data_IF_455220919986
#
_entry.id   IF_455220919986
#
_cell.length_a   1.000
_cell.length_b   1.000
_cell.length_c   1.000
_cell.angle_alpha   90.00
_cell.angle_beta   90.00
_cell.angle_gamma   90.00
#
_symmetry.space_group_name_H-M   'P 1'
#
loop_
_entity.id
_entity.type
_entity.pdbx_description
1 polymer ?
#
# COMPACT_ATOMS: atom_id res chain seq x y z
N UNK A 1 9.11 0.21 18.74
CA UNK A 1 7.50 -0.20 18.32
C UNK A 1 6.47 0.25 17.65
N UNK A 2 6.22 -0.65 16.54
CA UNK A 2 5.25 0.04 15.52
C UNK A 2 3.50 0.07 16.00
N UNK A 3 3.83 1.63 16.05
CA UNK A 3 2.01 1.90 16.36
C UNK A 3 1.22 1.31 15.69
N UNK A 4 0.16 0.53 15.83
CA UNK A 4 -0.73 -0.37 15.07
C UNK A 4 -1.65 0.81 14.70
N UNK A 5 -1.56 1.08 13.47
CA UNK A 5 -2.76 1.97 12.66
C UNK A 5 -4.08 1.51 12.80
N UNK A 6 -4.66 2.17 14.26
CA UNK A 6 -6.00 1.95 14.22
C UNK A 6 -6.79 2.68 13.51
N UNK A 7 -6.36 2.74 12.01
CA UNK A 7 -7.24 2.96 11.26
C UNK A 7 -8.30 2.40 10.28
N UNK A 8 -7.95 1.04 10.45
CA UNK A 8 -8.73 0.01 10.20
C UNK A 8 -9.02 -1.20 11.09
N UNK A 9 -10.24 -1.68 11.26
CA UNK A 9 -10.35 -3.25 11.53
C UNK A 9 -9.44 -4.09 11.26
N UNK A 10 -9.11 -5.51 11.75
CA UNK A 10 -8.10 -6.43 11.11
C UNK A 10 -8.79 -7.13 9.98
N UNK A 11 -10.50 -7.27 10.29
CA UNK A 11 -10.87 -7.85 9.17
C UNK A 11 -11.25 -7.53 7.94
N UNK A 12 -11.14 -6.20 8.12
CA UNK A 12 -11.42 -5.14 7.11
C UNK A 12 -10.21 -5.14 5.79
N UNK A 13 -9.11 -5.24 6.31
CA UNK A 13 -7.92 -5.28 5.39
C UNK A 13 -7.45 -6.68 4.70
N UNK A 14 -7.54 -6.06 2.91
CA UNK A 14 -7.65 -7.31 2.31
C UNK A 14 -5.76 -7.07 1.49
N UNK A 15 -5.77 -8.09 1.50
CA UNK A 15 -4.10 -7.71 1.01
C UNK A 15 -3.85 -8.96 -0.43
N UNK A 16 -3.32 -8.92 -1.37
CA UNK A 16 -3.30 -9.09 -2.50
C UNK A 16 -1.83 -9.30 -3.11
N UNK A 17 -1.31 -10.16 -3.62
CA UNK A 17 -0.07 -10.13 -4.69
C UNK A 17 0.14 -10.14 -6.20
N UNK A 18 0.48 -9.51 -7.15
CA UNK A 18 0.53 -10.19 -8.39
C UNK A 18 1.34 -10.26 -9.12
N UNK A 19 2.30 -10.88 -8.98
CA UNK A 19 4.08 -10.78 -9.77
C UNK A 19 3.66 -10.15 -11.31
N UNK A 20 4.45 -9.44 -12.11
CA UNK A 20 4.82 -9.54 -13.17
C UNK A 20 5.76 -10.14 -13.84
N UNK A 21 5.47 -11.00 -14.98
CA UNK A 21 6.69 -11.60 -15.34
C UNK A 21 7.44 -10.74 -16.30
N UNK A 22 6.92 -9.96 -17.03
CA UNK A 22 7.25 -8.81 -17.69
C UNK A 22 7.64 -7.33 -17.33
N UNK A 23 8.60 -6.99 -16.94
CA UNK A 23 8.90 -5.61 -16.58
C UNK A 23 9.56 -5.41 -16.63
N UNK A 24 10.33 -3.72 -16.79
CA UNK A 24 11.69 -2.97 -16.29
C UNK A 24 10.54 -1.36 -15.61
N UNK A 25 12.47 -0.81 -15.29
CA UNK A 25 12.32 0.28 -14.62
C UNK A 25 13.05 1.51 -15.46
N UNK A 26 12.94 2.00 -16.23
CA UNK A 26 13.10 2.89 -17.23
C UNK A 26 14.19 2.43 -18.35
N UNK A 27 13.49 1.17 -19.07
CA UNK A 27 14.44 0.83 -20.11
C UNK A 27 15.42 -0.11 -19.76
N UNK A 28 15.53 -0.66 -18.12
CA UNK A 28 16.41 -1.52 -17.45
C UNK A 28 15.23 -2.89 -16.45
N UNK A 29 15.98 -4.02 -16.98
CA UNK A 29 15.38 -4.91 -15.89
C UNK A 29 16.01 -4.96 -14.60
N UNK A 30 14.78 -4.29 -13.88
CA UNK A 30 15.40 -3.77 -12.39
C UNK A 30 14.06 -4.03 -11.20
N UNK A 31 14.29 -4.92 -10.55
CA UNK A 31 13.55 -5.40 -9.44
C UNK A 31 12.70 -3.88 -9.06
N UNK A 32 11.18 -4.17 -8.68
CA UNK A 32 10.63 -3.00 -7.45
C UNK A 32 9.37 -3.73 -7.68
N UNK A 33 8.88 -2.87 -6.08
CA UNK A 33 7.66 -3.37 -5.30
C UNK A 33 6.92 -2.26 -5.56
N UNK A 34 5.72 -1.80 -6.18
CA UNK A 34 4.43 -0.72 -6.01
C UNK A 34 3.45 -1.38 -5.25
N UNK A 35 3.03 -0.47 -4.13
CA UNK A 35 1.73 -1.12 -3.35
C UNK A 35 1.01 0.15 -3.80
N UNK A 36 -0.18 -0.64 -4.14
CA UNK A 36 -1.73 0.75 -4.29
C UNK A 36 -2.46 -0.05 -2.93
N UNK A 37 -2.49 1.07 -2.12
CA UNK A 37 -3.55 0.99 -1.13
C UNK A 37 -4.82 2.08 -1.49
N UNK A 38 -5.89 0.96 -1.66
CA UNK A 38 -7.21 1.97 -1.81
C UNK A 38 -8.11 1.79 0.12
N UNK A 39 -8.89 2.92 -0.11
CA UNK A 39 -9.41 3.39 1.20
C UNK A 39 -10.45 3.68 1.17
N UNK A 40 -11.27 3.84 2.06
CA UNK A 40 -12.56 4.81 2.02
C UNK A 40 -11.98 6.11 2.43
N UNK A 41 -12.82 6.84 1.63
CA UNK A 41 -12.66 8.39 1.70
C UNK A 41 -12.94 8.94 3.40
N UNK A 42 -12.51 10.31 3.90
CA UNK A 42 -12.62 10.31 5.39
C UNK A 42 -10.98 10.97 6.00
N UNK A 43 -9.68 10.28 5.38
CA UNK A 43 -8.55 10.03 6.23
C UNK A 43 -7.95 11.57 5.57
N UNK A 44 -6.84 11.77 6.87
CA UNK A 44 -6.60 13.13 6.97
C UNK A 44 -4.91 12.68 5.85
N UNK A 45 -3.93 13.79 5.78
CA UNK A 45 -3.20 13.74 4.48
C UNK A 45 -1.79 13.11 5.58
N UNK A 46 -1.64 13.34 6.57
CA UNK A 46 -1.20 12.96 7.69
C UNK A 46 -1.19 11.44 7.99
N UNK A 47 -2.63 10.66 8.28
CA UNK A 47 -2.57 9.74 8.29
C UNK A 47 -2.22 8.91 6.84
N UNK A 48 -3.13 9.55 5.67
CA UNK A 48 -2.14 8.65 4.61
C UNK A 48 -0.86 8.66 4.55
N UNK A 49 0.13 9.48 4.45
CA UNK A 49 1.34 9.61 4.68
C UNK A 49 2.05 8.47 5.87
N UNK A 50 1.31 8.99 6.70
CA UNK A 50 2.14 7.61 7.80
C UNK A 50 1.53 6.00 7.20
N UNK A 51 0.50 6.02 6.84
CA UNK A 51 0.33 4.50 6.31
C UNK A 51 1.04 3.71 4.95
N UNK A 52 1.77 4.84 4.14
CA UNK A 52 2.21 4.67 3.31
C UNK A 52 3.66 4.46 3.68
N UNK A 53 4.00 5.10 4.63
CA UNK A 53 5.47 5.86 5.24
C UNK A 53 5.74 4.03 5.94
N UNK A 54 4.71 3.51 6.98
CA UNK A 54 4.95 2.19 7.87
C UNK A 54 4.98 1.03 6.60
N UNK A 55 4.36 1.02 5.98
CA UNK A 55 4.16 -0.27 4.72
C UNK A 55 5.52 0.12 4.01
N UNK A 56 6.67 0.81 3.49
CA UNK A 56 7.10 0.99 3.28
C UNK A 56 8.33 0.61 3.69
N UNK A 57 8.63 1.43 4.99
CA UNK A 57 9.45 0.89 5.74
C UNK A 57 9.79 -0.48 6.24
N UNK A 58 8.64 -1.02 6.23
CA UNK A 58 8.75 -2.81 6.48
C UNK A 58 8.95 -3.53 5.32
N UNK A 59 8.50 -2.93 4.29
CA UNK A 59 9.04 -4.07 3.12
C UNK A 59 10.32 -3.43 2.74
N UNK A 60 10.88 -2.35 2.84
CA UNK A 60 12.36 -1.93 2.88
C UNK A 60 12.99 -3.21 3.35
N UNK A 61 12.98 -3.36 5.18
CA UNK A 61 13.62 -4.04 5.98
C UNK A 61 13.29 -5.54 5.59
N UNK A 62 12.05 -5.67 4.72
CA UNK A 62 12.00 -7.08 4.35
C UNK A 62 12.87 -7.61 3.33
N UNK A 63 12.73 -6.37 2.69
CA UNK A 63 13.91 -6.62 0.58
C UNK A 63 14.72 -5.54 0.78
N UNK A 64 15.47 -5.95 1.56
CA UNK A 64 16.93 -4.84 1.04
C UNK A 64 17.25 -4.48 0.12
N UNK A 65 17.49 -5.86 -0.67
CA UNK A 65 18.01 -6.08 -2.16
C UNK A 65 16.99 -5.07 -3.40
N UNK A 66 16.04 -4.80 -3.18
CA UNK A 66 14.97 -4.28 -3.77
C UNK A 66 15.23 -2.89 -3.83
N UNK A 67 15.50 -2.15 -4.33
CA UNK A 67 15.79 -0.23 -4.52
C UNK A 67 14.95 0.23 -4.69
N UNK A 68 13.88 -0.38 -5.61
CA UNK A 68 12.37 0.44 -5.72
C UNK A 68 11.20 0.03 -4.62
N UNK A 69 11.00 0.64 -3.75
CA UNK A 69 9.53 -0.06 -3.18
C UNK A 69 9.48 1.83 -2.51
N UNK A 70 7.86 1.61 -3.32
CA UNK A 70 6.83 2.50 -2.90
C UNK A 70 5.73 2.31 -2.82
N UNK A 71 4.71 3.44 -2.63
CA UNK A 71 3.16 3.39 -2.19
C UNK A 71 2.32 4.10 -2.52
N UNK A 72 1.69 3.73 -3.20
CA UNK A 72 -0.02 4.84 -3.57
C UNK A 72 -0.78 4.86 -2.54
N UNK A 73 -1.43 5.83 -2.39
CA UNK A 73 -2.84 5.77 -1.15
C UNK A 73 -3.92 6.91 -1.82
N UNK A 74 -4.81 5.96 -2.59
CA UNK A 74 -6.19 6.51 -3.11
C UNK A 74 -7.47 6.32 -2.42
N UNK A 75 -8.31 7.11 -2.04
CA UNK A 75 -9.23 7.24 -1.74
C UNK A 75 -10.78 6.44 -2.60
N UNK A 76 -11.41 5.99 -2.14
CA UNK A 76 -12.77 5.75 -2.96
C UNK A 76 -13.85 5.82 -2.13
N UNK A 77 -15.27 6.92 -2.49
CA UNK A 77 -16.07 7.33 -2.08
C UNK A 77 -16.96 6.40 -1.54
N UNK A 78 -17.52 7.04 -0.45
CA UNK A 78 -18.33 6.65 0.42
C UNK A 78 -19.69 6.32 -0.90
N UNK A 79 -20.31 7.17 -1.11
CA UNK A 79 -21.29 7.19 -2.19
C UNK A 79 -21.12 6.16 -3.97
N UNK A 80 -22.16 5.27 -3.21
CA UNK A 80 -21.80 4.38 -4.02
C UNK A 80 -20.85 2.82 -3.30
N UNK A 81 -20.26 2.77 -2.70
CA UNK A 81 -19.66 1.74 -1.73
C UNK A 81 -21.01 0.97 -1.51
N UNK A 82 -20.49 0.08 -1.78
CA UNK A 82 -21.53 -1.61 -1.57
C UNK A 82 -20.97 -2.99 -0.88
N UNK A 83 -21.29 -2.79 0.44
CA UNK A 83 -20.36 -4.29 1.07
C UNK A 83 -21.87 -5.29 1.12
N UNK A 84 -21.24 -6.54 1.28
CA UNK A 84 -22.56 -7.35 1.69
C UNK A 84 -22.67 -7.71 2.86
N UNK A 85 -23.85 -7.41 3.93
CA UNK A 85 -23.79 -7.31 5.15
C UNK A 85 -23.96 -9.16 5.31
#
# INVERSE_FOLDING_TARGET
MATTTTLFAKEDIKVRVNAYKEFEVGGKKTDFIHVFGYILEGRTAEQKAKLSKNVVEVLTAMFPAVKFIAMSVDEFALAGYCNRQ
#
